data_IF_114259500869
#
_entry.id   IF_114259500869
#
_cell.length_a   1.000
_cell.length_b   1.000
_cell.length_c   1.000
_cell.angle_alpha   90.00
_cell.angle_beta   90.00
_cell.angle_gamma   90.00
#
_symmetry.space_group_name_H-M   'P 1'
#
loop_
_entity.id
_entity.type
_entity.pdbx_description
1 polymer ?
#
# COMPACT_ATOMS: atom_id res chain seq x y z
N UNK A 1 -30.94 9.61 23.52
CA UNK A 1 -29.97 9.55 22.87
C UNK A 1 -29.33 8.18 23.23
N UNK A 2 -29.52 7.28 23.08
CA UNK A 2 -29.10 5.53 23.34
C UNK A 2 -27.49 6.12 22.40
N UNK A 3 -26.50 6.08 23.27
CA UNK A 3 -25.12 5.53 22.94
C UNK A 3 -24.88 3.99 22.88
N UNK A 4 -24.35 4.30 21.43
CA UNK A 4 -23.85 2.84 20.91
C UNK A 4 -22.62 2.47 21.34
N UNK A 5 -22.58 1.65 22.46
CA UNK A 5 -21.33 1.23 22.95
C UNK A 5 -21.06 0.05 21.62
N UNK A 6 -19.86 0.54 21.21
CA UNK A 6 -18.64 -0.75 20.35
C UNK A 6 -18.74 -2.18 21.05
N UNK A 7 -19.15 -3.49 19.99
CA UNK A 7 -19.80 -4.43 21.13
C UNK A 7 -18.58 -5.15 21.15
N UNK A 8 -18.08 -5.59 22.31
CA UNK A 8 -17.25 -6.55 22.38
C UNK A 8 -16.62 -7.34 21.13
N UNK A 9 -15.46 -7.83 20.51
CA UNK A 9 -15.18 -8.68 19.62
C UNK A 9 -15.58 -9.94 20.01
N UNK A 10 -15.90 -10.72 19.27
CA UNK A 10 -16.55 -12.06 19.78
C UNK A 10 -14.80 -12.69 19.53
N UNK A 11 -15.17 -14.02 20.14
CA UNK A 11 -14.07 -15.21 20.15
C UNK A 11 -13.48 -15.38 18.62
N UNK A 12 -14.40 -15.27 17.70
CA UNK A 12 -14.31 -15.46 16.38
C UNK A 12 -13.06 -14.55 15.57
N UNK A 13 -14.09 -13.05 16.06
CA UNK A 13 -12.89 -12.60 15.66
C UNK A 13 -11.59 -11.89 16.76
N UNK A 14 -11.32 -12.56 17.94
CA UNK A 14 -10.26 -11.94 17.96
C UNK A 14 -9.46 -13.22 17.25
N UNK A 15 -9.99 -14.64 17.23
CA UNK A 15 -9.01 -15.61 16.43
C UNK A 15 -8.66 -15.72 14.86
N UNK A 16 -9.61 -14.88 14.58
CA UNK A 16 -9.43 -13.97 13.18
C UNK A 16 -8.29 -12.95 12.86
N UNK A 17 -8.41 -11.94 14.07
CA UNK A 17 -7.32 -11.04 13.97
C UNK A 17 -5.86 -11.75 14.42
N UNK A 18 -5.96 -12.72 15.25
CA UNK A 18 -4.60 -13.06 15.77
C UNK A 18 -3.68 -14.43 14.49
N UNK A 19 -4.87 -15.06 13.26
CA UNK A 19 -4.56 -15.53 12.13
C UNK A 19 -3.64 -14.37 11.33
N UNK A 20 -4.45 -13.30 11.16
CA UNK A 20 -4.47 -12.21 10.45
C UNK A 20 -3.17 -11.45 11.06
N UNK A 21 -2.83 -11.29 11.74
CA UNK A 21 -1.54 -10.51 12.61
C UNK A 21 -0.47 -11.52 12.35
N UNK A 22 -0.64 -12.54 12.64
CA UNK A 22 0.56 -13.51 12.38
C UNK A 22 1.18 -14.07 10.75
N UNK A 23 0.13 -13.82 9.85
CA UNK A 23 0.16 -13.89 8.33
C UNK A 23 1.07 -12.33 7.72
N UNK A 24 0.60 -10.91 8.44
CA UNK A 24 1.01 -9.75 8.11
C UNK A 24 2.42 -10.46 8.42
N UNK A 25 2.87 -10.28 9.63
CA UNK A 25 4.23 -10.93 10.36
C UNK A 25 5.37 -11.83 8.67
N UNK A 26 4.72 -12.83 9.32
CA UNK A 26 5.44 -14.05 7.86
C UNK A 26 5.51 -13.35 6.31
N UNK A 27 4.20 -13.13 5.85
CA UNK A 27 4.56 -12.66 4.57
C UNK A 27 5.41 -11.92 4.36
N UNK A 28 5.74 -10.47 5.24
CA UNK A 28 6.26 -9.66 5.10
C UNK A 28 7.98 -9.85 5.51
N UNK A 29 8.01 -11.07 5.90
CA UNK A 29 9.57 -11.65 6.48
C UNK A 29 10.05 -12.38 5.36
N UNK A 30 9.12 -13.31 4.94
CA UNK A 30 9.45 -14.20 3.56
C UNK A 30 9.01 -14.24 2.80
N UNK A 31 7.92 -12.76 2.30
CA UNK A 31 7.24 -13.02 1.14
C UNK A 31 6.11 -14.40 0.96
N UNK A 32 5.15 -13.84 -0.40
CA UNK A 32 3.96 -14.97 -0.11
C UNK A 32 4.58 -16.06 -0.74
N UNK A 33 5.63 -16.87 -1.27
CA UNK A 33 6.14 -17.83 -1.48
C UNK A 33 6.43 -18.60 -0.01
N UNK A 34 7.44 -17.83 0.40
CA UNK A 34 7.85 -18.18 1.49
C UNK A 34 7.17 -18.80 3.34
N UNK A 35 6.38 -18.57 3.18
CA UNK A 35 5.51 -18.21 4.11
C UNK A 35 4.04 -19.29 3.78
N UNK A 36 4.12 -20.19 4.61
CA UNK A 36 2.87 -21.48 4.56
C UNK A 36 1.88 -21.29 5.82
N UNK A 37 0.67 -21.83 5.46
CA UNK A 37 -0.54 -22.06 6.54
C UNK A 37 -0.06 -22.72 7.69
N UNK A 38 0.85 -23.46 7.67
CA UNK A 38 1.50 -24.29 9.01
C UNK A 38 2.02 -22.83 10.04
N UNK A 39 2.99 -22.25 9.22
CA UNK A 39 3.90 -21.69 9.57
C UNK A 39 3.00 -20.26 10.64
N UNK A 40 1.89 -20.06 9.53
CA UNK A 40 0.70 -18.36 10.60
C UNK A 40 0.14 -19.69 11.32
N UNK A 41 -0.31 -20.70 11.31
CA UNK A 41 -1.16 -21.46 12.24
C UNK A 41 -0.16 -21.46 13.79
N UNK A 42 0.98 -22.19 13.25
CA UNK A 42 2.07 -22.42 14.33
C UNK A 42 2.45 -21.11 14.91
N UNK A 43 2.51 -19.81 14.88
CA UNK A 43 2.97 -18.53 14.89
C UNK A 43 1.72 -17.94 16.19
N UNK A 44 0.66 -18.12 15.21
CA UNK A 44 -0.63 -17.57 15.89
C UNK A 44 -0.99 -18.53 17.07
N UNK A 45 -0.46 -20.21 17.34
CA UNK A 45 -0.93 -20.88 17.97
C UNK A 45 -2.18 -21.42 17.65
N UNK A 46 -2.81 -21.69 16.32
CA UNK A 46 -4.17 -22.14 16.27
C UNK A 46 -3.71 -23.36 15.27
N UNK A 47 -4.32 -24.13 15.04
CA UNK A 47 -4.33 -25.33 14.63
C UNK A 47 -4.59 -25.12 12.86
N UNK A 48 -3.58 -25.49 11.76
CA UNK A 48 -4.02 -24.94 10.48
C UNK A 48 -4.94 -25.64 10.08
N UNK A 49 -6.33 -26.28 10.20
CA UNK A 49 -7.71 -26.53 9.95
C UNK A 49 -8.78 -25.45 10.47
N UNK A 50 -8.46 -24.87 11.54
CA UNK A 50 -8.58 -23.84 11.88
C UNK A 50 -8.03 -22.16 10.80
N UNK A 51 -7.45 -22.05 10.50
CA UNK A 51 -6.44 -21.26 10.09
C UNK A 51 -7.68 -21.80 8.40
N UNK A 52 -7.51 -22.79 7.54
CA UNK A 52 -8.25 -22.88 6.35
C UNK A 52 -9.77 -22.78 6.57
N UNK A 53 -10.65 -22.71 7.57
CA UNK A 53 -11.94 -22.75 8.27
C UNK A 53 -12.31 -21.41 8.34
N UNK A 54 -11.22 -20.03 8.21
CA UNK A 54 -11.25 -19.25 8.63
C UNK A 54 -11.18 -18.18 7.35
N UNK A 55 -10.28 -18.88 6.62
CA UNK A 55 -9.55 -18.09 5.70
C UNK A 55 -9.80 -18.41 4.28
N UNK A 56 -10.02 -19.98 3.97
CA UNK A 56 -10.07 -20.75 2.70
C UNK A 56 -9.20 -21.40 2.41
N UNK A 57 -7.87 -20.52 1.97
CA UNK A 57 -6.26 -20.54 1.25
C UNK A 57 -5.69 -19.67 1.35
N UNK A 58 -4.24 -20.01 1.38
CA UNK A 58 -3.33 -19.11 1.44
C UNK A 58 -3.59 -18.11 0.84
N UNK A 59 -3.95 -18.02 -0.84
CA UNK A 59 -3.94 -16.47 -1.46
C UNK A 59 -5.61 -15.62 -0.56
N UNK A 60 -6.57 -15.97 -0.54
CA UNK A 60 -7.73 -15.36 0.49
C UNK A 60 -7.00 -14.57 1.99
N UNK A 61 -6.23 -15.85 2.49
CA UNK A 61 -5.43 -15.06 3.51
C UNK A 61 -4.53 -13.92 3.35
N UNK A 62 -3.71 -14.17 2.32
CA UNK A 62 -2.98 -13.59 1.70
C UNK A 62 -3.87 -12.18 1.70
N UNK A 63 -4.18 -12.09 0.40
CA UNK A 63 -5.45 -10.89 0.46
C UNK A 63 -5.81 -10.48 0.89
N UNK A 64 -6.25 -10.67 2.21
CA UNK A 64 -6.72 -10.19 3.34
C UNK A 64 -5.77 -9.57 4.75
N UNK A 65 -4.39 -10.17 4.31
CA UNK A 65 -3.28 -9.52 5.09
C UNK A 65 -3.05 -8.60 4.65
N UNK A 66 -2.81 -8.20 2.99
CA UNK A 66 -2.66 -7.28 2.35
C UNK A 66 -3.17 -6.13 1.91
N UNK A 67 -4.56 -6.26 2.24
CA UNK A 67 -5.62 -5.44 2.33
C UNK A 67 -5.17 -3.91 2.37
N UNK A 68 -4.81 -2.91 1.29
CA UNK A 68 -4.51 -2.06 1.33
C UNK A 68 -5.46 -0.47 0.76
N UNK A 69 -5.93 0.32 1.44
CA UNK A 69 -6.35 1.45 1.40
C UNK A 69 -5.35 3.00 1.58
N UNK A 70 -4.90 3.02 0.32
CA UNK A 70 -4.33 4.10 0.44
C UNK A 70 -4.72 5.84 0.98
N UNK A 71 -6.18 5.89 0.79
CA UNK A 71 -6.89 6.84 0.89
C UNK A 71 -6.44 8.11 0.73
N UNK A 72 -6.25 7.94 -0.52
CA UNK A 72 -5.77 9.73 -1.16
C UNK A 72 -6.52 10.75 -1.06
N UNK A 73 -5.92 11.73 -1.21
CA UNK A 73 -6.59 12.41 -1.17
C UNK A 73 -7.36 13.05 -2.68
N UNK A 74 -8.32 13.66 -2.50
CA UNK A 74 -9.17 14.28 -3.56
C UNK A 74 -8.35 15.23 -4.73
N UNK A 75 -7.22 14.99 -5.62
CA UNK A 75 -6.16 16.07 -5.91
C UNK A 75 -6.75 17.36 -6.50
N UNK A 76 -8.46 17.10 -7.24
CA UNK A 76 -9.41 17.83 -7.88
C UNK A 76 -9.31 19.48 -6.86
N UNK A 77 -9.77 19.36 -5.31
CA UNK A 77 -9.72 19.89 -4.59
C UNK A 77 -8.67 20.76 -3.84
N UNK A 78 -7.08 20.22 -4.36
CA UNK A 78 -6.15 20.84 -4.13
C UNK A 78 -5.68 21.98 -4.55
N UNK A 79 -4.72 22.93 -3.48
CA UNK A 79 -4.26 23.83 -4.74
C UNK A 79 -2.89 23.04 -5.61
N UNK A 80 -3.49 23.49 -6.96
CA UNK A 80 -2.91 22.61 -7.77
C UNK A 80 -1.48 22.64 -8.16
N UNK A 81 -0.65 23.79 -7.38
CA UNK A 81 0.78 23.63 -6.77
C UNK A 81 1.04 22.81 -6.10
N UNK A 82 0.33 22.39 -4.81
CA UNK A 82 0.30 21.72 -3.49
C UNK A 82 0.14 20.20 -4.08
N UNK A 83 0.15 19.71 -4.83
CA UNK A 83 -0.73 18.21 -5.45
C UNK A 83 0.73 17.40 -5.26
N UNK A 84 1.86 17.60 -5.64
CA UNK A 84 3.19 16.76 -5.29
C UNK A 84 3.45 16.33 -4.22
N UNK A 85 3.72 17.31 -3.09
CA UNK A 85 3.83 17.80 -2.16
C UNK A 85 2.64 16.34 -1.35
N UNK A 86 1.50 16.71 -1.52
CA UNK A 86 0.71 16.32 -0.95
C UNK A 86 0.86 14.61 -1.41
N UNK A 87 1.10 14.30 -2.26
CA UNK A 87 0.99 12.66 -2.68
C UNK A 87 2.55 12.64 -1.80
N UNK A 88 3.73 12.72 -1.90
CA UNK A 88 4.74 12.67 -1.26
C UNK A 88 4.81 12.49 0.42
N UNK A 89 3.92 13.35 1.00
CA UNK A 89 3.45 13.32 2.67
C UNK A 89 2.28 12.09 2.55
N UNK A 90 1.61 12.00 2.10
CA UNK A 90 0.60 10.77 2.09
C UNK A 90 1.19 9.36 2.04
N UNK A 91 2.05 9.27 0.73
CA UNK A 91 2.79 8.07 0.74
C UNK A 91 4.09 7.82 2.02
N UNK A 92 4.39 8.60 2.56
CA UNK A 92 5.37 8.54 4.04
C UNK A 92 4.52 7.97 5.06
N UNK A 93 3.37 8.57 4.99
CA UNK A 93 2.29 8.36 6.38
C UNK A 93 1.66 6.92 5.38
N UNK A 94 1.42 6.42 4.91
CA UNK A 94 1.54 5.09 4.40
C UNK A 94 2.32 4.19 5.06
N UNK A 95 3.38 4.23 4.54
CA UNK A 95 4.25 3.34 4.64
C UNK A 95 5.25 3.52 6.42
N UNK A 96 4.64 4.44 6.81
CA UNK A 96 5.04 4.27 8.28
C UNK A 96 4.22 4.44 8.90
N UNK A 97 2.75 3.97 8.71
CA UNK A 97 1.82 3.78 9.43
C UNK A 97 2.09 2.07 10.17
N UNK A 98 1.81 1.98 11.48
CA UNK A 98 2.00 0.60 11.77
C UNK A 98 0.67 -0.52 11.29
N UNK A 99 -0.30 0.67 11.10
CA UNK A 99 -1.45 -0.03 10.82
C UNK A 99 -1.19 -0.73 8.95
N UNK A 100 -0.68 0.12 7.52
CA UNK A 100 -0.84 0.19 6.39
C UNK A 100 0.56 -0.62 6.20
N UNK A 101 1.72 0.28 6.26
CA UNK A 101 3.23 0.05 6.10
C UNK A 101 3.83 -1.38 5.85
N UNK A 102 3.23 -2.49 7.22
CA UNK A 102 3.34 -3.90 6.92
C UNK A 102 2.70 -4.66 5.93
N UNK A 103 1.56 -3.62 5.60
CA UNK A 103 1.21 -4.44 4.03
C UNK A 103 1.44 -4.08 2.86
N UNK A 104 1.91 -2.72 2.99
CA UNK A 104 2.36 -2.68 1.52
C UNK A 104 3.74 -3.04 1.55
N UNK A 105 4.77 -3.14 2.55
CA UNK A 105 6.00 -3.94 2.29
C UNK A 105 5.76 -5.42 1.85
N UNK A 106 4.39 -6.32 2.44
CA UNK A 106 4.38 -7.50 2.17
C UNK A 106 4.07 -7.62 0.59
N UNK A 107 3.01 -7.01 0.19
CA UNK A 107 2.56 -6.86 -1.26
C UNK A 107 3.88 -6.36 -2.15
N UNK A 108 4.46 -5.25 -2.29
CA UNK A 108 5.45 -5.10 -2.77
C UNK A 108 6.76 -5.94 -3.21
N UNK A 109 6.87 -6.75 -2.19
CA UNK A 109 8.23 -8.09 -1.87
C UNK A 109 7.69 -8.72 -2.41
N UNK A 110 6.16 -9.23 -2.58
CA UNK A 110 5.74 -10.58 -3.24
C UNK A 110 5.23 -10.05 -4.31
N UNK A 111 4.90 -9.51 -4.94
CA UNK A 111 4.51 -9.07 -6.68
C UNK A 111 6.21 -8.98 -7.20
N UNK A 112 7.18 -9.17 -6.86
CA UNK A 112 8.45 -9.35 -7.97
C UNK A 112 8.51 -10.95 -8.05
N UNK A 113 7.95 -11.89 -7.56
CA UNK A 113 7.90 -13.40 -7.46
C UNK A 113 6.61 -13.88 -7.54
N UNK A 114 5.42 -13.68 -7.61
CA UNK A 114 4.17 -14.07 -7.63
C UNK A 114 3.07 -13.32 -8.40
N UNK A 115 2.94 -14.05 -9.05
CA UNK A 115 1.42 -13.22 -10.25
C UNK A 115 0.37 -12.54 -9.37
N UNK A 116 -0.06 -13.77 -8.38
CA UNK A 116 -1.63 -12.80 -7.55
C UNK A 116 -0.72 -12.50 -6.87
N UNK A 117 0.13 -11.77 -6.19
CA UNK A 117 0.82 -10.34 -5.73
C UNK A 117 1.00 -9.33 -6.67
N UNK A 118 1.43 -9.57 -7.41
CA UNK A 118 1.74 -8.72 -8.62
C UNK A 118 0.33 -8.17 -8.82
N UNK A 119 -0.84 -9.21 -9.23
CA UNK A 119 -2.28 -9.00 -10.15
C UNK A 119 -2.74 -7.54 -8.75
N UNK A 120 -2.93 -8.17 -7.46
CA UNK A 120 -2.82 -6.94 -6.17
C UNK A 120 -2.63 -5.92 -6.27
N UNK A 121 -1.00 -5.39 -6.62
CA UNK A 121 -0.46 -4.49 -7.20
C UNK A 121 -1.32 -3.92 -7.86
N UNK A 122 -1.64 -4.16 -9.20
CA UNK A 122 -2.19 -3.78 -10.09
C UNK A 122 -3.84 -3.60 -9.89
N UNK A 123 -4.19 -3.74 -9.10
CA UNK A 123 -5.67 -3.49 -8.26
C UNK A 123 -5.49 -2.10 -7.83
N UNK A 124 -4.33 -2.04 -6.65
CA UNK A 124 -4.44 -0.94 -6.04
C UNK A 124 -4.00 -0.17 -6.70
N UNK A 125 -2.94 -0.07 -7.70
CA UNK A 125 -3.11 0.97 -9.11
C UNK A 125 -3.88 1.77 -9.54
N UNK A 126 -4.82 0.84 -10.52
CA UNK A 126 -6.11 0.88 -11.12
C UNK A 126 -7.21 1.69 -10.47
N UNK A 127 -7.51 0.83 -9.45
CA UNK A 127 -8.61 1.31 -8.06
C UNK A 127 -8.22 2.45 -7.49
N UNK A 128 -7.23 2.98 -7.24
CA UNK A 128 -6.92 3.67 -6.21
C UNK A 128 -5.69 4.82 -6.43
N UNK A 129 -5.03 4.43 -7.50
CA UNK A 129 -4.03 5.91 -7.93
C UNK A 129 -4.47 6.67 -9.22
N UNK A 130 -5.01 5.45 -10.16
CA UNK A 130 -5.47 6.31 -11.69
C UNK A 130 -6.26 6.86 -11.23
N UNK A 131 -7.42 6.77 -10.60
CA UNK A 131 -8.51 7.50 -10.96
C UNK A 131 -8.44 9.00 -9.93
N UNK A 132 -7.59 8.82 -9.48
CA UNK A 132 -6.77 10.07 -8.22
C UNK A 132 -5.83 11.04 -9.41
N UNK A 133 -5.25 10.17 -9.79
CA UNK A 133 -4.37 11.20 -11.14
C UNK A 133 -5.46 11.88 -11.89
N UNK A 134 -6.15 11.00 -12.71
CA UNK A 134 -7.29 11.48 -13.93
C UNK A 134 -7.87 12.98 -13.63
N UNK A 135 -8.34 13.07 -12.15
CA UNK A 135 -9.24 13.77 -11.73
C UNK A 135 -8.72 15.57 -12.16
N UNK A 136 -7.23 15.47 -12.10
CA UNK A 136 -6.67 16.68 -12.56
C UNK A 136 -5.83 16.49 -13.78
N UNK A 137 -5.77 15.70 -14.98
CA UNK A 137 -5.37 15.27 -16.07
C UNK A 137 -6.48 15.94 -16.91
N UNK A 138 -6.05 16.37 -18.18
CA UNK A 138 -7.08 16.36 -19.21
C UNK A 138 -8.07 15.43 -19.39
N UNK A 139 -9.12 15.87 -19.46
CA UNK A 139 -10.19 15.19 -19.89
C UNK A 139 -10.00 14.47 -21.28
N UNK A 140 -9.75 15.35 -21.99
CA UNK A 140 -9.60 15.19 -23.23
C UNK A 140 -8.71 13.84 -23.83
N UNK A 141 -7.77 13.59 -23.15
CA UNK A 141 -6.63 12.53 -23.55
C UNK A 141 -6.99 11.77 -22.35
N UNK A 142 -7.44 11.11 -21.94
CA UNK A 142 -7.95 9.36 -21.46
C UNK A 142 -6.05 8.66 -20.88
N UNK A 143 -5.47 8.25 -22.13
CA UNK A 143 -4.28 8.13 -22.46
C UNK A 143 -3.10 8.62 -21.50
N UNK A 144 -3.42 9.94 -21.04
CA UNK A 144 -2.50 10.66 -20.58
C UNK A 144 -2.80 10.36 -19.13
N UNK A 145 -3.45 10.86 -19.02
CA UNK A 145 -3.90 9.78 -16.99
C UNK A 145 -3.19 8.84 -16.82
N UNK A 146 -2.97 7.47 -17.91
CA UNK A 146 -2.83 6.86 -17.23
C UNK A 146 -1.03 6.43 -17.63
N UNK A 147 -0.89 7.41 -18.10
CA UNK A 147 0.93 7.73 -18.26
C UNK A 147 1.03 8.22 -17.13
N UNK A 148 0.50 9.45 -16.74
CA UNK A 148 0.65 9.97 -15.72
C UNK A 148 0.47 9.26 -14.22
N UNK A 149 0.35 8.40 -13.80
CA UNK A 149 -0.20 7.74 -12.86
C UNK A 149 0.94 6.47 -13.00
N UNK A 150 1.15 6.21 -14.23
CA UNK A 150 2.33 4.98 -14.31
C UNK A 150 4.02 5.77 -13.61
N UNK A 151 4.06 7.28 -14.60
CA UNK A 151 4.76 8.00 -13.81
C UNK A 151 5.13 8.07 -12.54
N UNK A 152 4.00 8.59 -11.86
CA UNK A 152 3.63 8.96 -9.98
C UNK A 152 4.25 7.41 -9.31
N UNK A 153 3.42 6.49 -10.12
CA UNK A 153 3.72 5.08 -8.87
C UNK A 153 4.95 4.71 -9.53
N UNK A 154 5.86 4.72 -10.39
CA UNK A 154 7.36 4.14 -10.87
C UNK A 154 8.39 4.84 -9.51
N UNK A 155 7.93 6.37 -9.65
CA UNK A 155 8.73 7.32 -8.49
C UNK A 155 8.53 6.36 -7.33
N UNK A 156 7.20 6.49 -7.08
CA UNK A 156 7.05 5.92 -5.81
C UNK A 156 7.75 4.62 -5.08
N UNK A 157 6.60 3.28 -6.13
CA UNK A 157 7.65 2.65 -5.95
C UNK A 157 9.28 2.26 -6.02
N UNK A 158 10.04 3.01 -6.59
CA UNK A 158 11.29 2.91 -6.52
C UNK A 158 11.81 3.46 -4.79
N UNK A 159 11.45 5.07 -4.75
CA UNK A 159 11.40 4.89 -3.52
C UNK A 159 11.40 4.35 -2.49
N UNK A 160 9.98 3.51 -2.50
CA UNK A 160 9.23 2.06 -1.46
C UNK A 160 10.56 1.47 -1.23
N UNK A 161 10.86 0.81 -2.52
CA UNK A 161 12.39 -0.31 -2.86
C UNK A 161 13.45 0.14 -1.77
N UNK A 162 13.72 1.30 -1.89
CA UNK A 162 15.43 1.45 -1.68
C UNK A 162 15.23 2.16 -0.30
N UNK A 163 13.89 2.49 -0.19
CA UNK A 163 14.46 2.86 1.18
C UNK A 163 13.43 2.09 2.48
N UNK A 164 12.58 1.64 2.15
CA UNK A 164 12.51 0.20 2.95
C UNK A 164 12.09 -1.13 2.83
N UNK A 165 12.24 -1.25 1.92
CA UNK A 165 12.82 -3.01 1.31
C UNK A 165 14.43 -3.33 1.50
N UNK A 166 14.66 -2.57 0.35
CA UNK A 166 16.37 -2.37 0.22
C UNK A 166 17.04 -1.65 1.49
N UNK A 167 16.26 -1.11 2.33
CA UNK A 167 17.33 0.11 3.25
C UNK A 167 18.59 0.68 2.47
N UNK A 168 18.75 1.60 1.39
CA UNK A 168 19.58 1.54 1.49
C UNK A 168 20.59 2.97 1.77
N UNK A 169 21.62 2.84 2.99
CA UNK A 169 21.85 3.60 3.55
C UNK A 169 21.49 5.34 3.76
N UNK A 170 22.21 5.98 1.90
CA UNK A 170 21.87 7.07 1.57
C UNK A 170 20.01 7.34 1.52
N UNK A 171 19.17 6.73 1.24
CA UNK A 171 18.01 7.05 1.42
C UNK A 171 17.26 6.73 2.77
N UNK A 172 18.03 5.85 3.62
CA UNK A 172 17.55 5.64 5.21
C UNK A 172 17.56 7.43 5.43
N UNK A 173 18.63 8.09 5.27
CA UNK A 173 19.09 8.70 5.92
C UNK A 173 18.47 9.60 5.68
N UNK A 174 17.55 9.84 4.34
CA UNK A 174 17.09 11.24 4.15
C UNK A 174 16.18 11.50 5.08
N UNK A 175 15.88 12.71 5.83
CA UNK A 175 14.64 13.19 6.51
C UNK A 175 13.24 13.17 5.51
N UNK A 176 12.29 13.20 5.92
CA UNK A 176 11.22 13.49 5.15
C UNK A 176 10.91 14.66 4.82
N UNK A 177 11.46 16.13 5.36
CA UNK A 177 11.82 17.51 4.26
C UNK A 177 12.22 16.86 3.39
N UNK A 178 13.67 16.62 3.46
CA UNK A 178 14.41 16.31 2.47
C UNK A 178 13.93 15.27 1.00
N UNK A 179 13.12 14.18 1.63
CA UNK A 179 12.46 13.37 0.57
C UNK A 179 11.19 14.38 -0.15
N UNK A 180 10.23 15.57 0.82
CA UNK A 180 8.97 15.74 0.50
C UNK A 180 9.85 17.12 -0.78
N UNK A 181 11.10 17.90 -0.19
CA UNK A 181 11.71 18.70 -1.30
C UNK A 181 12.24 18.19 -2.66
N UNK A 182 13.14 17.30 -2.33
CA UNK A 182 13.53 16.82 -3.73
C UNK A 182 12.42 15.70 -4.67
N UNK A 183 11.75 14.94 -3.74
CA UNK A 183 10.74 14.41 -4.78
C UNK A 183 9.21 14.55 -5.13
N UNK A 184 8.99 16.11 -3.44
CA UNK A 184 7.74 16.07 -4.57
C UNK A 184 7.18 16.99 -6.00
N UNK A 185 8.25 17.71 -6.22
CA UNK A 185 8.76 18.50 -7.56
C UNK A 185 8.42 18.03 -8.99
N UNK A 186 9.37 16.50 -8.53
CA UNK A 186 9.34 15.56 -9.88
C UNK A 186 7.61 15.08 -10.07
N UNK A 187 6.65 14.45 -8.35
CA UNK A 187 5.59 13.91 -8.63
C UNK A 187 4.44 15.59 -9.37
N UNK A 188 5.04 16.73 -8.95
CA UNK A 188 4.33 17.69 -9.62
C UNK A 188 4.58 17.52 -10.74
N UNK A 189 5.52 17.87 -11.43
CA UNK A 189 5.43 17.83 -12.89
C UNK A 189 4.74 16.67 -13.70
N UNK A 190 4.88 15.03 -13.01
CA UNK A 190 4.05 14.09 -13.51
C UNK A 190 2.64 14.15 -13.34
N UNK A 191 1.95 14.66 -12.29
CA UNK A 191 0.48 15.00 -12.46
C UNK A 191 -0.24 15.86 -12.82
N UNK A 192 0.60 17.36 -12.72
CA UNK A 192 0.29 18.53 -13.54
C UNK A 192 0.65 19.27 -14.81
N UNK A 193 1.98 18.70 -14.60
CA UNK A 193 2.42 18.63 -16.26
C UNK A 193 3.76 20.10 -16.06
N UNK A 194 4.52 20.40 -16.81
CA UNK A 194 5.39 21.91 -16.52
C UNK A 194 4.44 22.93 -17.05
N UNK A 195 4.13 23.86 -16.29
CA UNK A 195 3.37 25.39 -16.83
C UNK A 195 4.40 25.46 -18.32
N UNK A 196 3.89 25.87 -18.93
CA UNK A 196 4.99 26.31 -20.76
C UNK A 196 4.70 27.89 -20.25
N UNK A 197 5.11 28.02 -19.42
CA UNK A 197 5.45 30.21 -19.40
C UNK A 197 5.99 30.33 -20.46
#
# INVERSE_FOLDING_TARGET
MTENQPKKPSKSDRTRAQILKAARLLFAEHGYDGASIRDVAAHASIDPAMVIRYFRSKDELFARAAVIDLQLPALRVLDRNAVGETLIRRFLEIWESPASGPGMAILLRSATSNEFAAEKLRDVFGNQVRPVVAAVADPADPADAGRRAGLVSSQLLGLAMCRYLLRLPPVVALSHDEIIQNIGPTLQRYVVGEDVS
#
